data_IF_837887417551
#
_entry.id   IF_837887417551
#
_cell.length_a   1.000
_cell.length_b   1.000
_cell.length_c   1.000
_cell.angle_alpha   90.00
_cell.angle_beta   90.00
_cell.angle_gamma   90.00
#
_symmetry.space_group_name_H-M   'P 1'
#
loop_
_entity.id
_entity.type
_entity.pdbx_description
1 polymer ?
#
# COMPACT_ATOMS: atom_id res chain seq x y z
N UNK A 1 -9.77 3.74 10.65
CA UNK A 1 -10.05 3.90 9.63
C UNK A 1 -10.20 2.80 8.21
N UNK A 2 -10.39 1.79 7.57
CA UNK A 2 -10.69 1.08 7.04
C UNK A 2 -10.69 1.07 5.39
N UNK A 3 -10.31 0.61 4.95
CA UNK A 3 -9.79 0.57 3.06
C UNK A 3 -9.80 -1.11 2.54
N UNK A 4 -10.82 -1.45 1.63
CA UNK A 4 -10.52 -2.99 1.31
C UNK A 4 -10.73 -2.06 -0.35
N UNK A 5 -9.88 -2.89 -0.79
CA UNK A 5 -9.39 -3.15 -2.15
C UNK A 5 -8.57 -3.76 -2.73
N UNK A 6 -7.71 -3.91 -4.15
CA UNK A 6 -6.79 -4.83 -4.80
C UNK A 6 -5.41 -4.44 -4.86
N UNK A 7 -4.50 -5.05 -4.44
CA UNK A 7 -3.01 -4.43 -4.66
C UNK A 7 -3.20 -4.49 -6.46
N UNK A 8 -3.09 -3.38 -6.25
CA UNK A 8 -2.41 -2.96 -7.62
C UNK A 8 -1.09 -2.63 -8.35
N UNK A 9 -0.27 -2.39 -7.68
CA UNK A 9 1.33 -2.61 -7.63
C UNK A 9 2.31 -2.43 -6.50
N UNK A 10 3.28 -2.81 -6.23
CA UNK A 10 4.15 -3.03 -5.08
C UNK A 10 5.18 -2.85 -5.37
N UNK A 11 5.73 -1.63 -5.05
CA UNK A 11 7.10 -0.76 -4.97
C UNK A 11 8.00 -1.48 -4.62
N UNK A 12 9.36 -1.55 -5.38
CA UNK A 12 10.30 -1.84 -4.78
C UNK A 12 11.04 -0.94 -3.41
N UNK A 13 11.60 -1.74 -2.48
CA UNK A 13 12.16 -1.32 -1.54
C UNK A 13 13.15 0.12 -1.69
N UNK A 14 13.09 0.99 -1.23
CA UNK A 14 13.95 1.94 -1.29
C UNK A 14 14.93 2.47 -0.61
N UNK A 15 16.33 2.73 -0.18
CA UNK A 15 16.80 2.81 0.34
C UNK A 15 17.29 4.54 0.35
N UNK A 16 16.68 5.42 1.35
CA UNK A 16 16.43 6.56 1.31
C UNK A 16 18.08 7.01 2.10
N UNK A 17 18.42 6.64 3.20
CA UNK A 17 19.75 6.75 3.74
C UNK A 17 19.63 5.13 4.26
N UNK A 18 21.15 5.83 5.14
CA UNK A 18 21.75 4.04 5.49
C UNK A 18 20.94 3.53 6.58
N UNK A 19 20.18 4.36 7.12
CA UNK A 19 19.29 4.12 8.21
C UNK A 19 17.63 4.12 7.66
N UNK A 20 17.41 4.03 6.60
CA UNK A 20 16.16 4.65 6.22
C UNK A 20 16.09 4.18 5.46
N UNK A 21 14.70 3.35 5.04
CA UNK A 21 14.31 2.15 4.07
C UNK A 21 12.32 2.74 3.99
N UNK A 22 11.95 2.54 2.38
CA UNK A 22 10.74 2.98 2.61
C UNK A 22 10.01 2.17 1.06
N UNK A 23 8.57 1.79 1.36
CA UNK A 23 7.90 1.00 -0.19
C UNK A 23 6.92 1.52 -0.30
N UNK A 24 6.19 1.28 -1.72
CA UNK A 24 5.20 1.94 -1.93
C UNK A 24 4.28 0.80 -2.22
N UNK A 25 2.87 1.43 -2.24
CA UNK A 25 1.83 -0.25 -2.17
C UNK A 25 0.67 1.10 -3.16
N UNK A 26 0.38 0.33 -3.89
CA UNK A 26 -0.31 0.76 -4.79
C UNK A 26 -1.75 0.37 -4.83
N UNK A 27 -2.83 0.95 -4.01
CA UNK A 27 -3.97 -0.09 -3.85
C UNK A 27 -5.51 0.60 -4.81
N UNK A 28 -5.77 -0.36 -5.38
CA UNK A 28 -6.98 0.10 -6.44
C UNK A 28 -8.33 0.26 -5.66
N UNK A 29 -9.51 1.18 -5.64
CA UNK A 29 -10.02 0.90 -4.67
C UNK A 29 -11.44 1.71 -5.50
N UNK A 30 -12.55 1.06 -5.47
CA UNK A 30 -13.62 1.50 -6.40
C UNK A 30 -15.01 1.01 -5.19
N UNK A 31 -15.46 2.49 -4.22
CA UNK A 31 -17.18 2.57 -4.40
C UNK A 31 -17.77 1.88 -5.13
N UNK A 32 -17.75 2.30 -6.13
CA UNK A 32 -18.92 1.93 -7.58
C UNK A 32 -17.65 1.46 -8.37
N UNK A 33 -18.66 0.26 -9.40
CA UNK A 33 -17.42 -0.34 -10.49
C UNK A 33 -17.35 0.69 -11.75
N UNK A 34 -18.06 1.75 -11.85
CA UNK A 34 -17.88 2.71 -12.58
C UNK A 34 -16.38 3.42 -12.63
N UNK A 35 -15.97 3.74 -10.99
CA UNK A 35 -14.44 4.85 -10.91
C UNK A 35 -13.59 3.92 -9.72
N UNK A 36 -12.79 3.73 -10.38
CA UNK A 36 -11.48 3.46 -9.90
C UNK A 36 -10.93 4.28 -9.14
N UNK A 37 -10.30 4.62 -8.18
CA UNK A 37 -9.35 5.06 -7.20
C UNK A 37 -8.10 4.67 -7.22
N UNK A 38 -7.02 4.88 -7.14
CA UNK A 38 -5.71 4.67 -7.01
C UNK A 38 -5.30 5.40 -5.73
N UNK A 39 -4.79 4.34 -4.38
CA UNK A 39 -4.57 5.02 -3.49
C UNK A 39 -3.02 4.34 -2.78
N UNK A 40 -2.32 5.87 -2.59
CA UNK A 40 -0.76 5.16 -2.42
C UNK A 40 -0.31 4.73 -0.82
N UNK A 41 -0.07 4.04 -0.35
CA UNK A 41 0.31 4.07 1.11
C UNK A 41 1.78 3.31 0.96
N UNK A 42 2.74 4.11 1.86
CA UNK A 42 3.60 3.85 2.25
C UNK A 42 4.33 3.32 3.25
N UNK A 43 5.26 1.74 3.62
CA UNK A 43 5.77 1.60 4.93
C UNK A 43 7.19 2.32 5.02
N UNK A 44 7.74 2.39 5.86
CA UNK A 44 8.49 2.84 6.32
C UNK A 44 9.68 1.85 7.22
N UNK A 45 11.01 1.49 7.56
CA UNK A 45 11.61 0.87 8.26
C UNK A 45 11.41 -0.38 8.17
N UNK A 46 10.89 -1.21 9.60
CA UNK A 46 10.87 -2.66 9.33
C UNK A 46 9.52 -3.24 8.37
N UNK A 47 8.68 -2.30 8.25
CA UNK A 47 7.05 -2.22 7.72
C UNK A 47 7.35 -2.25 6.37
N UNK A 48 8.46 -2.37 5.40
CA UNK A 48 8.44 -2.65 4.13
C UNK A 48 8.30 -3.64 4.07
N UNK A 49 8.67 -4.79 5.12
CA UNK A 49 8.36 -6.29 4.58
C UNK A 49 6.39 -6.90 5.00
N UNK A 50 6.10 -6.53 5.20
CA UNK A 50 4.71 -6.42 5.59
C UNK A 50 3.98 -6.60 3.90
N UNK A 51 4.94 -5.98 2.81
CA UNK A 51 4.24 -5.98 1.62
C UNK A 51 4.53 -7.59 0.79
N UNK A 52 5.60 -8.26 1.18
CA UNK A 52 5.80 -9.29 1.03
C UNK A 52 5.15 -10.36 0.87
N UNK A 53 4.38 -10.31 1.42
CA UNK A 53 3.36 -11.08 1.62
C UNK A 53 2.15 -11.07 0.69
N UNK A 54 2.13 -9.66 -0.15
CA UNK A 54 1.18 -9.28 -0.84
C UNK A 54 1.12 -9.79 -2.70
N UNK A 55 0.04 -10.30 -3.18
CA UNK A 55 0.56 -10.63 -4.63
C UNK A 55 -0.27 -9.50 -5.27
N UNK A 56 -0.13 -8.88 -6.33
CA UNK A 56 -0.82 -8.13 -7.69
C UNK A 56 -2.22 -8.68 -7.64
N UNK A 57 -2.99 -7.61 -7.67
CA UNK A 57 -4.62 -8.26 -7.74
C UNK A 57 -5.40 -9.09 -6.29
N UNK A 58 -4.66 -9.13 -5.50
CA UNK A 58 -5.07 -10.12 -4.32
C UNK A 58 -6.02 -8.66 -3.57
N UNK A 59 -6.96 -9.42 -2.97
CA UNK A 59 -7.71 -8.41 -2.19
C UNK A 59 -7.44 -8.18 -0.97
N UNK A 60 -7.66 -7.09 -0.41
CA UNK A 60 -6.92 -6.69 0.88
C UNK A 60 -7.68 -5.89 2.02
N UNK A 61 -7.30 -5.54 3.18
CA UNK A 61 -8.18 -4.58 3.55
C UNK A 61 -7.31 -4.25 4.59
N UNK A 62 -7.50 -2.72 4.30
CA UNK A 62 -5.93 -1.83 4.93
C UNK A 62 -6.61 -1.08 6.12
N UNK A 63 -6.05 -1.06 7.30
CA UNK A 63 -6.58 -0.71 8.82
C UNK A 63 -5.69 0.85 9.04
N UNK A 64 -5.76 1.96 8.80
CA UNK A 64 -5.16 3.10 9.19
C UNK A 64 -5.67 4.55 9.95
N UNK A 65 -4.85 5.45 10.11
CA UNK A 65 -5.22 6.23 10.74
C UNK A 65 -4.61 7.60 9.80
N UNK A 66 -5.77 8.41 9.77
CA UNK A 66 -5.58 9.68 9.40
C UNK A 66 -4.88 10.78 10.09
N UNK A 67 -3.87 10.89 9.31
CA UNK A 67 -3.10 12.48 10.60
C UNK A 67 -3.34 13.55 9.99
N UNK A 68 -4.31 14.79 10.35
CA UNK A 68 -4.14 15.84 9.38
C UNK A 68 -3.52 16.93 10.04
#
# INVERSE_FOLDING_TARGET
MELRGKVHEIGATQNVTDTFKKRDLIVAYAENPQFVEYIRFEATQDRVNIFDNLSIGEEIEISFNLRG
#
